data_IF_940910306354
#
_entry.id   IF_940910306354
#
_cell.length_a   1.000
_cell.length_b   1.000
_cell.length_c   1.000
_cell.angle_alpha   90.00
_cell.angle_beta   90.00
_cell.angle_gamma   90.00
#
_symmetry.space_group_name_H-M   'P 1'
#
loop_
_entity.id
_entity.type
_entity.pdbx_description
1 polymer ?
#
# COMPACT_ATOMS: atom_id res chain seq x y z
N UNK A 1 26.25 -19.59 -20.01
CA UNK A 1 24.40 -19.48 -21.57
C UNK A 1 25.05 -19.03 -22.65
N UNK A 2 24.52 -19.80 -23.84
CA UNK A 2 24.72 -19.36 -25.07
C UNK A 2 23.49 -17.94 -25.08
N UNK A 3 23.70 -16.90 -25.83
CA UNK A 3 22.27 -16.02 -26.02
C UNK A 3 21.53 -15.98 -26.49
N UNK A 4 21.54 -17.27 -26.96
CA UNK A 4 20.27 -17.37 -27.93
C UNK A 4 18.95 -17.60 -25.77
N UNK A 5 19.59 -18.11 -25.21
CA UNK A 5 18.09 -18.53 -23.98
C UNK A 5 17.96 -17.35 -23.21
N UNK A 6 18.98 -16.01 -23.37
CA UNK A 6 18.65 -14.53 -22.86
C UNK A 6 18.19 -13.99 -23.50
N UNK A 7 18.16 -13.82 -24.85
CA UNK A 7 17.14 -13.49 -25.42
C UNK A 7 15.92 -14.07 -26.09
N UNK A 8 15.42 -15.34 -25.69
CA UNK A 8 14.27 -15.75 -25.87
C UNK A 8 13.37 -15.64 -24.18
N UNK A 9 14.29 -15.44 -23.23
CA UNK A 9 14.04 -14.87 -21.68
C UNK A 9 13.54 -13.55 -22.20
N UNK A 10 13.99 -12.35 -22.38
CA UNK A 10 13.76 -11.09 -23.07
C UNK A 10 12.67 -11.09 -23.90
N UNK A 11 12.26 -11.98 -24.80
CA UNK A 11 11.15 -11.70 -25.33
C UNK A 11 10.10 -12.13 -24.38
N UNK A 12 10.13 -13.25 -24.15
CA UNK A 12 8.57 -13.78 -23.20
C UNK A 12 8.90 -13.15 -22.02
N UNK A 13 9.55 -12.36 -21.43
CA UNK A 13 9.18 -11.58 -20.30
C UNK A 13 8.64 -10.20 -21.29
N UNK A 14 9.11 -9.70 -22.26
CA UNK A 14 8.34 -8.65 -23.35
C UNK A 14 6.38 -8.93 -23.27
N UNK A 15 6.07 -10.32 -23.61
CA UNK A 15 5.01 -10.53 -24.30
C UNK A 15 4.39 -10.67 -22.78
N UNK A 16 5.16 -11.47 -21.76
CA UNK A 16 4.01 -11.82 -20.62
C UNK A 16 3.44 -10.35 -19.80
N UNK A 17 4.72 -9.58 -19.65
CA UNK A 17 4.39 -8.14 -18.73
C UNK A 17 3.33 -7.71 -19.71
N UNK A 18 3.37 -7.65 -21.10
CA UNK A 18 2.12 -7.03 -22.14
C UNK A 18 0.76 -7.75 -22.16
N UNK A 19 1.45 -9.16 -21.84
CA UNK A 19 -0.40 -9.73 -21.67
C UNK A 19 -0.87 -9.42 -20.07
N UNK A 20 -0.40 -10.01 -19.35
CA UNK A 20 -0.26 -9.09 -18.10
C UNK A 20 -0.95 -7.76 -17.56
N UNK A 21 -0.63 -6.86 -18.61
CA UNK A 21 -0.92 -5.31 -18.92
C UNK A 21 -2.00 -5.26 -19.23
N UNK A 22 -2.51 -6.01 -20.04
CA UNK A 22 -4.09 -6.25 -20.84
C UNK A 22 -5.49 -7.08 -19.86
N UNK A 23 -4.65 -8.10 -19.02
CA UNK A 23 -5.43 -8.58 -17.76
C UNK A 23 -6.29 -7.70 -17.30
N UNK A 24 -4.98 -7.10 -16.41
CA UNK A 24 -5.26 -5.48 -15.76
C UNK A 24 -6.35 -4.86 -15.55
N UNK A 25 -6.66 -5.11 -17.35
CA UNK A 25 -7.55 -3.81 -17.89
C UNK A 25 -8.88 -4.18 -18.38
N UNK A 26 -9.10 -5.82 -17.62
CA UNK A 26 -10.20 -6.08 -17.95
C UNK A 26 -11.38 -5.32 -17.24
N UNK A 27 -13.02 -5.01 -17.94
CA UNK A 27 -13.43 -4.26 -17.31
C UNK A 27 -14.22 -4.79 -16.31
N UNK A 28 -14.33 -6.08 -16.58
CA UNK A 28 -15.30 -6.94 -15.50
C UNK A 28 -14.82 -6.95 -13.92
N UNK A 29 -13.80 -5.95 -13.81
CA UNK A 29 -13.71 -5.58 -12.28
C UNK A 29 -13.65 -4.36 -11.96
N UNK A 30 -14.69 -3.73 -12.23
CA UNK A 30 -15.38 -2.40 -11.61
C UNK A 30 -14.48 -1.93 -10.72
N UNK A 31 -14.55 -2.59 -9.70
CA UNK A 31 -14.19 -2.17 -8.02
C UNK A 31 -12.81 -1.78 -8.44
N UNK A 32 -12.04 -2.93 -8.98
CA UNK A 32 -10.62 -2.31 -9.47
C UNK A 32 -9.88 -1.95 -10.20
N UNK A 33 -10.96 -1.84 -11.12
CA UNK A 33 -9.92 -1.18 -12.80
C UNK A 33 -9.74 0.15 -12.71
N UNK A 34 -10.08 0.99 -11.94
CA UNK A 34 -9.18 2.25 -11.86
C UNK A 34 -7.85 2.13 -11.05
N UNK A 35 -7.64 0.80 -10.28
CA UNK A 35 -6.08 1.27 -9.41
C UNK A 35 -5.28 0.44 -10.45
N UNK A 36 -6.01 -0.81 -11.51
CA UNK A 36 -5.11 -1.77 -12.15
C UNK A 36 -4.67 -1.10 -13.46
N UNK A 37 -5.31 0.37 -13.92
CA UNK A 37 -4.61 0.98 -14.93
C UNK A 37 -3.17 1.38 -14.92
N UNK A 38 -2.97 1.76 -13.49
CA UNK A 38 -1.60 2.23 -13.20
C UNK A 38 -0.55 1.23 -13.03
N UNK A 39 -1.30 0.19 -12.39
CA UNK A 39 -0.45 -0.83 -12.72
C UNK A 39 -0.53 -1.51 -14.19
N UNK A 40 -1.21 -1.31 -15.33
CA UNK A 40 -1.20 -1.62 -16.41
C UNK A 40 -0.07 -0.82 -17.03
N UNK A 41 -0.31 0.78 -16.96
CA UNK A 41 1.24 1.31 -17.59
C UNK A 41 2.23 1.12 -17.20
N UNK A 42 2.64 0.74 -15.70
CA UNK A 42 3.91 0.02 -14.93
C UNK A 42 4.52 -0.99 -16.38
N UNK A 43 2.95 -2.16 -15.94
CA UNK A 43 3.73 -3.45 -16.89
C UNK A 43 3.99 -3.00 -18.22
N UNK A 44 3.12 -2.11 -19.08
CA UNK A 44 3.72 -1.98 -20.52
C UNK A 44 4.91 -1.08 -20.64
N UNK A 45 5.39 -0.65 -19.78
CA UNK A 45 6.95 0.30 -19.69
C UNK A 45 7.31 -0.38 -19.49
N UNK A 46 7.34 -1.76 -18.53
CA UNK A 46 8.43 -2.84 -18.82
C UNK A 46 8.67 -3.81 -19.64
N UNK A 47 7.20 -3.96 -20.26
CA UNK A 47 7.08 -5.11 -21.11
C UNK A 47 8.08 -4.09 -22.62
N UNK A 48 7.92 -2.95 -22.74
CA UNK A 48 8.81 -2.59 -23.64
C UNK A 48 10.26 -2.22 -23.37
N UNK A 49 10.64 -2.17 -22.03
CA UNK A 49 11.79 -2.04 -21.49
C UNK A 49 12.53 -3.64 -21.66
N UNK A 50 12.29 -4.90 -21.48
CA UNK A 50 12.75 -5.93 -22.38
C UNK A 50 12.78 -6.18 -23.22
N UNK A 51 11.53 -5.79 -24.27
CA UNK A 51 11.56 -5.35 -25.54
C UNK A 51 12.61 -4.63 -26.19
N UNK A 52 13.47 -3.76 -25.82
CA UNK A 52 14.54 -2.99 -25.86
C UNK A 52 15.61 -3.78 -26.04
N UNK A 53 15.97 -4.23 -24.19
CA UNK A 53 16.92 -5.35 -24.14
C UNK A 53 17.03 -6.12 -24.87
N UNK A 54 16.03 -7.10 -25.12
CA UNK A 54 16.33 -8.04 -26.38
C UNK A 54 16.80 -7.12 -28.38
N UNK A 55 16.39 -6.00 -28.19
CA UNK A 55 16.78 -5.86 -29.57
C UNK A 55 18.25 -5.44 -29.61
N UNK A 56 18.55 -4.95 -28.34
CA UNK A 56 19.81 -4.76 -28.31
C UNK A 56 20.85 -5.74 -28.35
N UNK A 57 20.51 -7.09 -27.60
CA UNK A 57 21.01 -8.03 -27.29
C UNK A 57 21.24 -9.02 -28.84
N UNK A 58 20.25 -8.61 -29.62
CA UNK A 58 20.40 -9.29 -31.15
C UNK A 58 21.09 -8.69 -31.87
N UNK A 59 21.48 -7.27 -31.73
CA UNK A 59 21.99 -6.41 -32.68
C UNK A 59 21.06 -5.74 -34.04
N UNK A 60 19.68 -5.77 -33.37
CA UNK A 60 18.59 -5.27 -34.32
C UNK A 60 18.52 -3.70 -34.45
N UNK A 61 18.83 -3.30 -33.26
CA UNK A 61 18.74 -1.71 -32.70
C UNK A 61 20.15 -1.03 -34.08
N UNK A 62 20.77 -1.84 -34.96
CA UNK A 62 21.51 -1.45 -36.07
C UNK A 62 20.32 -1.15 -37.33
N UNK A 63 19.49 -2.25 -37.54
CA UNK A 63 18.47 -2.17 -38.38
C UNK A 63 17.23 -0.74 -38.28
N UNK A 64 16.90 -0.75 -37.20
CA UNK A 64 16.02 0.20 -36.28
C UNK A 64 16.19 1.00 -35.32
N UNK A 65 17.86 2.40 -35.76
CA UNK A 65 18.49 3.12 -34.37
C UNK A 65 17.28 4.32 -34.52
N UNK A 66 15.68 4.46 -34.66
CA UNK A 66 14.79 5.37 -34.27
C UNK A 66 14.55 4.77 -33.13
N UNK A 67 14.23 3.95 -32.80
CA UNK A 67 13.69 3.23 -31.61
C UNK A 67 15.05 2.90 -30.02
N UNK A 68 16.38 3.72 -30.61
CA UNK A 68 17.01 3.55 -29.77
C UNK A 68 16.96 5.10 -28.54
N UNK A 69 17.10 4.40 -27.24
CA UNK A 69 16.11 5.53 -26.12
C UNK A 69 14.81 5.80 -25.59
N UNK A 70 13.83 5.33 -26.91
CA UNK A 70 12.87 5.57 -26.73
C UNK A 70 12.06 4.98 -25.29
N UNK A 71 12.78 4.13 -24.74
CA UNK A 71 12.17 3.90 -23.33
C UNK A 71 12.78 4.57 -22.11
N UNK A 72 13.84 4.97 -22.49
CA UNK A 72 14.82 5.96 -21.38
C UNK A 72 14.18 6.66 -20.67
N UNK A 73 12.60 6.61 -20.96
CA UNK A 73 11.99 8.54 -19.97
C UNK A 73 10.38 7.19 -19.01
N UNK A 74 10.45 5.61 -19.67
CA UNK A 74 9.86 5.24 -19.18
C UNK A 74 9.55 4.72 -17.72
N UNK A 75 10.64 4.44 -17.21
CA UNK A 75 11.10 4.04 -15.96
C UNK A 75 10.72 5.52 -14.71
N UNK A 76 10.65 6.59 -15.27
CA UNK A 76 10.36 7.71 -14.48
C UNK A 76 8.23 7.64 -14.16
N UNK A 77 8.07 6.43 -15.08
CA UNK A 77 6.43 6.21 -14.52
C UNK A 77 5.78 5.05 -14.11
N UNK A 78 7.07 4.75 -13.38
CA UNK A 78 7.11 3.80 -12.24
C UNK A 78 6.66 3.75 -10.94
N UNK A 79 7.43 5.19 -10.51
CA UNK A 79 6.52 5.49 -8.84
C UNK A 79 5.72 6.03 -9.23
N UNK A 80 5.77 7.36 -9.51
CA UNK A 80 3.71 8.04 -9.52
C UNK A 80 3.28 6.92 -9.72
N UNK A 81 2.77 6.08 -10.81
CA UNK A 81 1.98 4.78 -11.41
C UNK A 81 1.45 4.27 -9.75
N UNK A 82 2.84 3.66 -8.97
CA UNK A 82 2.60 2.53 -7.96
C UNK A 82 1.96 3.85 -6.77
N UNK A 83 2.30 4.96 -6.46
CA UNK A 83 1.94 5.94 -5.57
C UNK A 83 0.34 5.81 -5.79
N UNK A 84 0.44 6.45 -7.62
CA UNK A 84 -1.67 6.10 -8.01
C UNK A 84 -2.20 5.75 -7.49
N UNK A 85 -1.79 4.51 -8.15
CA UNK A 85 -2.54 2.78 -7.46
C UNK A 85 -2.83 2.44 -6.06
N UNK A 86 -1.94 2.86 -4.94
CA UNK A 86 -1.85 2.79 -3.73
C UNK A 86 -3.11 4.00 -3.24
N UNK A 87 -2.41 5.36 -3.53
CA UNK A 87 -4.01 6.57 -3.52
C UNK A 87 -5.30 6.04 -4.24
N UNK A 88 -5.82 5.13 -5.22
CA UNK A 88 -6.33 4.76 -5.40
C UNK A 88 -7.34 3.44 -4.55
N UNK A 89 -6.38 2.54 -4.38
CA UNK A 89 -6.87 1.07 -3.54
C UNK A 89 -7.31 1.78 -2.28
N UNK A 90 -6.44 2.44 -1.82
CA UNK A 90 -6.94 3.24 -0.14
C UNK A 90 -7.80 3.86 -0.14
N UNK A 91 -8.52 4.01 -1.03
CA UNK A 91 -9.89 5.02 -0.95
C UNK A 91 -10.00 6.13 -0.50
N UNK A 92 -9.36 7.04 -0.69
CA UNK A 92 -9.22 8.39 -0.23
C UNK A 92 -9.64 9.14 -1.18
N UNK A 93 -10.64 9.35 -0.93
CA UNK A 93 -11.80 10.41 -1.90
C UNK A 93 -11.32 11.59 -1.06
N UNK A 94 -10.13 12.91 -1.91
CA UNK A 94 -10.38 13.93 -1.83
C UNK A 94 -11.61 14.67 -2.04
N UNK A 95 -12.51 14.60 -0.83
CA UNK A 95 -14.04 15.37 -1.11
C UNK A 95 -14.02 16.44 -1.20
N UNK A 96 -13.30 17.55 -0.88
CA UNK A 96 -13.19 19.12 -1.13
C UNK A 96 -12.25 19.82 -2.15
N UNK A 97 -11.60 18.48 -2.61
CA UNK A 97 -10.77 19.72 -3.98
C UNK A 97 -11.30 19.22 -5.05
N UNK A 98 -11.72 20.48 -5.99
CA UNK A 98 -12.22 20.53 -7.00
C UNK A 98 -11.34 19.85 -7.89
N UNK A 99 -12.26 19.10 -9.30
CA UNK A 99 -11.85 17.95 -10.26
C UNK A 99 -10.29 18.78 -10.87
N UNK A 100 -11.02 19.85 -11.72
CA UNK A 100 -9.37 20.19 -11.82
C UNK A 100 -8.41 20.20 -11.30
N UNK A 101 -8.08 20.27 -9.67
CA UNK A 101 -7.15 20.73 -8.95
C UNK A 101 -6.73 19.34 -8.82
N UNK A 102 -7.42 18.15 -8.59
CA UNK A 102 -7.11 16.96 -8.71
C UNK A 102 -6.49 16.81 -9.83
N UNK A 103 -6.67 17.23 -10.69
CA UNK A 103 -6.18 16.57 -11.80
C UNK A 103 -4.49 17.14 -12.14
N UNK A 104 -4.19 18.62 -12.16
CA UNK A 104 -3.00 19.36 -11.88
C UNK A 104 -2.14 18.54 -11.22
N UNK A 105 -2.49 18.52 -10.10
CA UNK A 105 -1.68 17.31 -8.78
C UNK A 105 -1.32 16.19 -9.66
N UNK A 106 -2.09 15.62 -10.05
CA UNK A 106 -1.59 13.84 -10.73
C UNK A 106 -0.80 13.96 -12.02
N UNK A 107 -0.68 15.27 -12.58
CA UNK A 107 0.07 15.34 -13.77
C UNK A 107 1.23 15.75 -13.38
N UNK A 108 1.49 16.30 -12.44
CA UNK A 108 2.69 16.79 -11.75
C UNK A 108 4.02 15.57 -11.55
N UNK A 109 3.37 14.36 -11.06
CA UNK A 109 3.85 13.27 -10.96
C UNK A 109 4.54 13.00 -12.22
N UNK A 110 3.80 13.48 -13.20
CA UNK A 110 4.89 13.09 -14.59
C UNK A 110 5.35 13.94 -15.30
N UNK A 111 5.41 14.91 -14.60
CA UNK A 111 7.02 15.75 -15.08
C UNK A 111 8.24 15.43 -15.47
N UNK A 112 8.75 14.47 -14.60
CA UNK A 112 9.62 14.36 -14.29
C UNK A 112 10.22 13.37 -15.60
N UNK A 113 8.89 12.51 -16.37
CA UNK A 113 8.79 11.98 -17.59
C UNK A 113 8.91 13.05 -18.80
N UNK A 114 8.18 13.54 -18.59
CA UNK A 114 7.76 14.67 -19.56
C UNK A 114 9.07 15.30 -19.94
N UNK A 115 9.94 15.83 -18.80
CA UNK A 115 11.27 16.65 -18.93
C UNK A 115 12.46 15.93 -19.79
N UNK A 116 12.65 14.94 -18.85
CA UNK A 116 13.41 13.43 -19.72
C UNK A 116 12.96 13.43 -21.24
N UNK A 117 11.51 13.10 -21.56
CA UNK A 117 11.37 12.98 -23.09
C UNK A 117 11.79 14.36 -23.64
N UNK A 118 11.81 15.39 -23.13
CA UNK A 118 11.52 16.77 -23.94
C UNK A 118 13.27 17.21 -24.04
N UNK A 119 14.66 16.36 -22.81
CA UNK A 119 15.42 16.50 -22.90
C UNK A 119 16.29 15.50 -23.84
N UNK A 120 15.48 14.42 -24.49
CA UNK A 120 15.59 13.66 -25.33
C UNK A 120 15.29 14.07 -26.88
N UNK A 121 14.74 14.66 -26.76
CA UNK A 121 14.38 14.91 -27.76
C UNK A 121 15.53 15.45 -28.99
N UNK A 122 16.51 16.40 -29.09
CA UNK A 122 17.63 16.60 -29.97
C UNK A 122 18.04 15.42 -30.26
N UNK A 123 18.10 14.18 -29.35
CA UNK A 123 18.37 12.92 -29.52
C UNK A 123 17.07 12.47 -30.65
N UNK A 124 16.17 12.35 -30.57
CA UNK A 124 15.07 11.85 -31.60
C UNK A 124 15.16 12.13 -32.68
N UNK A 125 15.14 13.79 -33.14
CA UNK A 125 15.40 14.23 -34.07
C UNK A 125 16.32 13.90 -35.23
N UNK A 126 17.72 13.06 -34.63
CA UNK A 126 18.91 13.28 -35.36
C UNK A 126 18.40 11.55 -36.06
N UNK A 127 19.51 12.02 -37.54
CA UNK A 127 19.59 10.80 -38.23
C UNK A 127 19.97 9.37 -37.93
N UNK A 128 19.41 8.34 -38.64
CA UNK A 128 19.82 7.08 -37.87
C UNK A 128 21.10 6.76 -37.71
N UNK A 129 22.10 7.06 -38.53
CA UNK A 129 23.52 7.15 -38.60
C UNK A 129 24.54 7.69 -37.42
N UNK A 130 23.61 9.33 -37.23
CA UNK A 130 24.29 9.62 -36.08
C UNK A 130 23.87 9.10 -34.87
N UNK A 131 22.56 8.18 -34.40
CA UNK A 131 21.85 7.82 -33.23
C UNK A 131 22.81 6.41 -33.27
N UNK A 132 23.05 5.63 -34.18
CA UNK A 132 23.84 4.76 -34.05
C UNK A 132 25.50 5.02 -33.78
N UNK A 133 26.12 5.95 -34.29
CA UNK A 133 27.83 6.21 -33.82
C UNK A 133 27.14 6.53 -32.21
N UNK A 134 26.38 7.71 -31.66
CA UNK A 134 26.58 7.85 -30.56
C UNK A 134 26.10 6.56 -29.77
N UNK A 135 25.53 5.65 -30.29
CA UNK A 135 25.26 4.51 -29.10
C UNK A 135 26.63 3.96 -28.83
N UNK A 136 27.00 3.61 -29.99
CA UNK A 136 28.34 2.52 -30.02
C UNK A 136 29.52 3.61 -29.65
N UNK A 137 29.78 4.52 -29.55
CA UNK A 137 30.68 5.03 -29.05
C UNK A 137 31.26 6.06 -28.51
N UNK A 138 29.77 7.00 -28.34
CA UNK A 138 29.62 8.29 -26.51
C UNK A 138 28.83 7.93 -25.58
N UNK A 139 27.63 7.13 -25.64
CA UNK A 139 26.76 6.53 -24.43
C UNK A 139 27.65 6.28 -23.26
N UNK A 140 28.25 5.31 -23.36
CA UNK A 140 29.23 5.05 -22.27
C UNK A 140 30.52 5.98 -21.33
N UNK A 141 30.61 7.41 -22.64
CA UNK A 141 31.36 8.33 -22.08
C UNK A 141 30.59 9.71 -21.79
N UNK A 142 29.15 9.60 -21.96
CA UNK A 142 28.62 10.94 -21.65
C UNK A 142 27.63 10.70 -20.36
N UNK A 143 28.63 12.07 -19.66
CA UNK A 143 28.21 12.62 -18.28
C UNK A 143 26.38 12.66 -18.31
N UNK A 144 25.78 13.03 -19.35
CA UNK A 144 24.26 13.51 -18.91
C UNK A 144 23.77 12.06 -19.34
N UNK A 145 24.50 11.18 -19.65
CA UNK A 145 23.59 9.60 -20.11
C UNK A 145 23.77 9.29 -18.39
N UNK A 146 25.14 9.28 -18.31
CA UNK A 146 24.81 8.70 -16.37
C UNK A 146 23.86 9.64 -15.41
N UNK A 147 24.28 11.01 -15.38
CA UNK A 147 22.91 11.72 -14.78
C UNK A 147 21.89 11.56 -14.92
N UNK A 148 21.23 11.18 -15.84
CA UNK A 148 19.75 11.08 -15.89
C UNK A 148 19.37 9.36 -15.27
N UNK A 149 20.48 8.43 -15.15
CA UNK A 149 20.58 7.47 -14.70
C UNK A 149 20.61 7.48 -12.96
N UNK A 150 21.81 8.61 -12.65
CA UNK A 150 21.57 8.48 -11.36
C UNK A 150 20.14 9.43 -10.69
N UNK A 151 19.47 10.35 -11.29
CA UNK A 151 18.35 10.68 -10.96
C UNK A 151 17.11 9.73 -11.44
N UNK A 152 17.01 9.22 -12.14
CA UNK A 152 15.77 8.03 -12.22
C UNK A 152 16.40 6.80 -10.81
N UNK A 153 17.39 6.68 -10.68
CA UNK A 153 17.40 5.68 -9.30
C UNK A 153 16.63 6.84 -7.74
N UNK A 154 17.39 8.13 -7.79
CA UNK A 154 16.59 9.18 -6.76
C UNK A 154 15.26 8.80 -6.91
N UNK A 155 14.42 9.08 -8.09
CA UNK A 155 13.24 9.40 -8.33
C UNK A 155 12.68 7.97 -8.17
N UNK A 156 12.44 7.06 -8.24
CA UNK A 156 12.13 5.42 -7.75
C UNK A 156 12.05 5.57 -6.29
N UNK A 157 13.51 5.83 -5.62
CA UNK A 157 13.44 5.52 -4.14
C UNK A 157 12.94 6.52 -3.26
N UNK A 158 12.77 7.57 -3.78
CA UNK A 158 12.00 8.91 -3.24
C UNK A 158 10.62 7.88 -3.49
N UNK A 159 9.86 7.36 -4.52
CA UNK A 159 8.19 7.24 -4.58
C UNK A 159 8.40 5.78 -3.51
N UNK A 160 9.40 4.52 -3.13
CA UNK A 160 9.33 3.71 -2.72
C UNK A 160 9.53 4.45 -1.17
N UNK A 161 10.00 5.00 -0.92
CA UNK A 161 9.66 5.69 0.69
C UNK A 161 8.73 6.47 1.22
N UNK A 162 8.33 7.24 -0.14
CA UNK A 162 7.02 7.46 0.44
C UNK A 162 5.81 6.53 0.52
N UNK A 163 6.09 5.80 -0.49
CA UNK A 163 4.81 4.40 -0.44
C UNK A 163 5.28 3.67 0.93
N UNK A 164 6.10 3.54 1.35
CA UNK A 164 6.23 2.73 2.39
C UNK A 164 6.22 3.39 3.90
N UNK A 165 6.32 4.77 4.20
CA UNK A 165 5.63 5.71 5.62
C UNK A 165 4.21 5.50 4.90
N UNK A 166 3.22 5.68 3.95
CA UNK A 166 1.89 5.75 3.75
C UNK A 166 1.74 4.71 4.26
N UNK A 167 1.82 3.65 3.38
CA UNK A 167 1.67 2.07 3.83
C UNK A 167 1.64 1.85 5.53
N UNK A 168 2.84 2.18 5.94
CA UNK A 168 2.97 1.83 7.34
C UNK A 168 2.00 2.84 8.31
N UNK A 169 1.35 4.20 7.96
CA UNK A 169 0.30 4.86 8.71
C UNK A 169 -1.12 3.92 8.19
N UNK A 170 -1.03 3.62 7.03
CA UNK A 170 -2.17 2.79 6.37
C UNK A 170 -2.37 1.67 7.83
N UNK A 171 -1.25 0.70 8.11
CA UNK A 171 -1.10 -0.38 9.10
C UNK A 171 -1.67 -0.56 10.22
N UNK A 172 -1.26 1.39 10.73
CA UNK A 172 -1.24 1.69 12.38
C UNK A 172 -2.76 1.84 12.09
N UNK A 173 -3.47 2.37 11.25
CA UNK A 173 -4.59 3.04 11.55
C UNK A 173 -5.92 1.69 11.00
N UNK A 174 -5.54 0.81 10.49
CA UNK A 174 -6.12 -0.38 10.69
C UNK A 174 -6.83 -1.01 12.12
N UNK A 175 -5.70 -1.26 13.07
CA UNK A 175 -6.01 -1.62 14.28
C UNK A 175 -7.25 -0.82 14.76
N UNK A 176 -7.50 0.55 14.35
CA UNK A 176 -8.39 1.08 15.22
C UNK A 176 -9.78 0.88 14.41
N UNK A 177 -9.84 0.57 12.87
CA UNK A 177 -10.98 0.27 12.20
C UNK A 177 -11.50 -1.23 12.23
N UNK A 178 -10.74 -2.05 12.47
CA UNK A 178 -11.48 -3.44 11.80
C UNK A 178 -10.90 -4.35 13.16
N UNK A 179 -11.73 -5.06 13.35
CA UNK A 179 -11.34 -6.32 14.27
C UNK A 179 -10.76 -7.99 13.64
N UNK A 180 -11.05 -7.59 12.28
CA UNK A 180 -9.94 -8.69 11.30
C UNK A 180 -8.91 -8.07 10.61
N UNK A 181 -7.75 -8.24 10.50
CA UNK A 181 -6.62 -7.63 9.77
C UNK A 181 -6.64 -8.80 8.25
N UNK A 182 -7.41 -9.78 8.52
CA UNK A 182 -6.55 -10.63 7.24
C UNK A 182 -7.23 -9.81 6.17
N UNK A 183 -6.31 -10.36 4.81
CA UNK A 183 -6.43 -10.05 3.19
C UNK A 183 -6.30 -8.03 3.06
N UNK A 184 -6.52 -7.53 4.48
CA UNK A 184 -6.34 -6.07 4.57
C UNK A 184 -5.13 -5.48 4.52
N UNK A 185 -4.03 -5.84 5.08
CA UNK A 185 -2.88 -5.55 5.83
C UNK A 185 -1.42 -4.75 4.50
N UNK A 186 -2.46 -5.35 3.27
CA UNK A 186 -1.29 -5.17 1.81
C UNK A 186 0.02 -5.42 1.96
N UNK A 187 0.29 -6.88 2.60
CA UNK A 187 1.56 -7.24 3.24
C UNK A 187 2.46 -7.56 1.79
N UNK A 188 1.93 -7.98 1.12
CA UNK A 188 3.04 -8.26 -0.09
C UNK A 188 3.25 -7.26 -1.12
N UNK A 189 2.33 -5.39 -1.01
CA UNK A 189 2.96 -4.61 -1.39
C UNK A 189 3.97 -4.34 -0.75
N UNK A 190 3.75 -3.90 1.08
CA UNK A 190 5.26 -4.26 1.58
C UNK A 190 6.59 -4.89 1.18
N UNK A 191 6.39 -6.18 0.90
CA UNK A 191 7.45 -7.16 0.52
C UNK A 191 7.79 -6.39 -0.85
N UNK A 192 6.86 -5.93 -2.17
CA UNK A 192 6.97 -5.44 -3.07
C UNK A 192 7.95 -4.17 -3.14
N UNK A 193 7.76 -3.45 -2.26
CA UNK A 193 8.30 -2.17 -1.79
C UNK A 193 9.76 -2.68 -1.67
N UNK A 194 10.05 -3.43 -0.39
CA UNK A 194 11.31 -3.71 0.01
C UNK A 194 11.67 -4.46 -0.73
N UNK A 195 11.28 -5.17 -1.67
CA UNK A 195 12.22 -5.86 -3.24
C UNK A 195 12.74 -4.74 -3.71
N UNK A 196 12.25 -4.06 -4.17
CA UNK A 196 12.14 -2.65 -4.85
C UNK A 196 13.34 -2.14 -4.41
N UNK A 197 13.36 -1.46 -2.89
CA UNK A 197 14.94 -1.02 -2.35
C UNK A 197 16.02 -1.95 -2.61
N UNK A 198 15.81 -3.50 -2.42
CA UNK A 198 16.83 -4.04 -2.63
C UNK A 198 17.31 -3.90 -4.33
N UNK A 199 16.42 -4.06 -5.41
CA UNK A 199 17.28 -3.81 -6.36
C UNK A 199 17.57 -2.36 -6.75
N UNK A 200 17.29 -2.27 -6.00
CA UNK A 200 17.65 -0.15 -6.27
C UNK A 200 19.03 0.06 -5.84
N UNK A 201 19.62 -0.93 -4.41
CA UNK A 201 20.72 -0.81 -4.03
C UNK A 201 21.66 -1.68 -4.38
N UNK A 202 21.14 -3.14 -5.33
CA UNK A 202 22.22 -3.41 -6.19
C UNK A 202 22.48 -3.11 -7.50
N UNK A 203 21.28 -2.24 -8.24
CA UNK A 203 21.56 -1.35 -9.03
C UNK A 203 22.54 -0.39 -9.06
N UNK A 204 22.30 0.82 -7.79
CA UNK A 204 23.17 1.47 -7.83
C UNK A 204 24.53 0.94 -7.02
N UNK A 205 24.73 -0.34 -6.72
CA UNK A 205 26.27 -0.47 -6.33
C UNK A 205 26.41 -1.33 -7.82
N UNK A 206 25.78 -1.74 -8.64
CA UNK A 206 26.40 -1.76 -9.58
C UNK A 206 26.72 -1.09 -10.63
N UNK A 207 26.16 0.30 -10.80
CA UNK A 207 26.21 1.68 -11.39
C UNK A 207 27.42 2.12 -10.59
N UNK A 208 28.25 1.92 -9.77
CA UNK A 208 29.19 3.09 -8.94
C UNK A 208 30.34 1.72 -9.79
N UNK A 209 30.43 0.42 -9.10
CA UNK A 209 31.30 -0.44 -9.50
C UNK A 209 31.90 -0.41 -11.15
N UNK A 210 30.95 -0.15 -12.11
CA UNK A 210 31.30 -0.11 -13.43
C UNK A 210 31.33 1.29 -14.34
N UNK A 211 30.78 2.17 -13.52
CA UNK A 211 31.57 3.25 -13.50
C UNK A 211 32.81 3.44 -13.53
N UNK A 212 33.37 3.05 -12.39
CA UNK A 212 35.12 3.06 -11.98
C UNK A 212 35.60 1.96 -12.78
N UNK A 213 35.18 0.72 -13.40
CA UNK A 213 35.79 -0.28 -14.24
C UNK A 213 34.97 -0.86 -15.27
N UNK A 214 35.65 -0.02 -16.63
CA UNK A 214 34.93 0.23 -17.89
C UNK A 214 34.81 -2.30 -18.25
N UNK A 215 33.77 -2.25 -18.83
CA UNK A 215 34.16 -3.25 -19.07
C UNK A 215 32.91 -4.22 -19.24
N UNK A 216 32.32 -4.90 -18.31
CA UNK A 216 31.46 -5.85 -17.77
C UNK A 216 29.49 -5.89 -17.89
N UNK A 217 29.32 -4.55 -17.70
CA UNK A 217 28.24 -3.87 -17.50
C UNK A 217 27.21 -5.23 -17.98
N UNK A 218 27.48 -5.73 -19.35
CA UNK A 218 26.11 -6.33 -19.91
C UNK A 218 26.04 -8.01 -18.84
N UNK A 219 26.97 -8.27 -18.49
CA UNK A 219 26.03 -9.37 -17.31
C UNK A 219 25.28 -9.38 -16.22
N UNK A 220 25.34 -8.02 -15.30
CA UNK A 220 25.09 -7.79 -14.31
C UNK A 220 23.43 -6.93 -14.73
N UNK A 221 23.35 -6.60 -16.07
CA UNK A 221 21.86 -6.14 -16.72
C UNK A 221 21.31 -6.89 -16.82
N UNK A 222 21.52 -8.44 -17.00
CA UNK A 222 21.43 -9.52 -17.60
C UNK A 222 19.99 -9.56 -16.06
N UNK A 223 21.11 -9.87 -15.23
CA UNK A 223 20.04 -10.24 -13.68
C UNK A 223 19.37 -9.45 -13.48
N UNK A 224 19.58 -8.00 -13.25
CA UNK A 224 19.05 -6.85 -12.91
C UNK A 224 17.55 -7.16 -13.60
N UNK A 225 17.46 -7.44 -15.00
CA UNK A 225 16.30 -7.49 -15.82
C UNK A 225 15.60 -8.98 -15.11
N UNK A 226 15.90 -10.08 -15.16
CA UNK A 226 15.42 -11.29 -13.89
C UNK A 226 14.87 -10.63 -13.24
N UNK A 227 15.65 -10.59 -12.09
CA UNK A 227 14.74 -9.79 -10.77
C UNK A 227 13.74 -9.01 -11.05
N UNK A 228 13.86 -8.07 -12.11
CA UNK A 228 12.17 -7.34 -12.55
C UNK A 228 11.51 -8.04 -13.18
N UNK A 229 11.55 -8.65 -13.75
CA UNK A 229 10.62 -9.48 -14.60
C UNK A 229 10.06 -10.33 -13.50
N UNK A 230 10.99 -11.32 -12.39
CA UNK A 230 10.01 -11.89 -11.09
C UNK A 230 9.48 -10.66 -10.92
N UNK A 231 9.66 -9.28 -9.76
CA UNK A 231 9.12 -8.44 -9.48
C UNK A 231 7.93 -8.15 -9.95
N UNK A 232 7.55 -8.37 -11.42
CA UNK A 232 6.54 -7.64 -12.20
C UNK A 232 5.26 -8.86 -12.13
N UNK A 233 6.11 -9.99 -12.24
CA UNK A 233 4.95 -11.15 -12.30
C UNK A 233 4.52 -11.79 -10.79
N UNK A 234 5.04 -11.20 -9.38
CA UNK A 234 4.49 -11.10 -8.10
C UNK A 234 3.53 -9.91 -8.17
N UNK A 235 3.63 -8.73 -8.68
CA UNK A 235 3.23 -7.62 -8.72
C UNK A 235 2.05 -7.79 -9.67
N UNK A 236 1.78 -8.32 -10.54
CA UNK A 236 0.57 -8.99 -11.55
C UNK A 236 -0.32 -10.05 -10.65
N UNK A 237 0.23 -10.62 -10.28
CA UNK A 237 -0.51 -12.02 -9.78
C UNK A 237 -1.26 -10.88 -8.52
N UNK A 238 -0.53 -10.96 -7.62
CA UNK A 238 -1.08 -10.22 -6.38
C UNK A 238 -1.96 -9.42 -6.46
N UNK A 239 -2.15 -8.79 -7.76
CA UNK A 239 -3.09 -7.66 -8.43
C UNK A 239 -4.42 -8.11 -8.42
N UNK A 240 -4.17 -9.58 -9.55
CA UNK A 240 -5.03 -10.23 -9.71
C UNK A 240 -6.16 -10.78 -8.85
N UNK A 241 -5.23 -11.87 -7.70
CA UNK A 241 -5.62 -12.07 -6.64
C UNK A 241 -6.25 -11.86 -5.36
N UNK A 242 -5.78 -10.47 -4.80
CA UNK A 242 -6.24 -9.50 -4.11
C UNK A 242 -7.65 -9.45 -4.07
N UNK A 243 -8.38 -9.76 -3.15
CA UNK A 243 -9.45 -9.48 -2.52
C UNK A 243 -9.94 -7.43 -2.86
N UNK A 244 -10.99 -7.30 -2.81
CA UNK A 244 -11.39 -6.03 -3.00
C UNK A 244 -10.98 -5.66 -1.77
N UNK A 245 -10.45 -4.08 -1.37
CA UNK A 245 -10.59 -3.88 0.00
C UNK A 245 -11.84 -2.95 -0.23
N UNK A 246 -12.99 -3.13 0.70
CA UNK A 246 -13.92 -2.59 0.88
C UNK A 246 -13.76 -1.32 1.05
N UNK A 247 -14.01 -0.17 0.40
CA UNK A 247 -13.88 1.26 0.17
C UNK A 247 -14.13 1.79 1.28
N UNK A 248 -15.40 1.44 1.59
CA UNK A 248 -16.28 2.35 2.64
C UNK A 248 -15.38 2.36 4.31
N UNK A 249 -14.57 1.45 4.32
CA UNK A 249 -13.63 1.65 5.53
C UNK A 249 -12.48 2.83 6.19
N UNK A 250 -12.73 3.99 4.91
CA UNK A 250 -11.89 4.77 5.42
C UNK A 250 -12.52 5.82 5.12
N UNK A 251 -13.91 6.34 5.48
CA UNK A 251 -14.71 7.27 5.79
C UNK A 251 -14.62 7.62 7.19
N UNK A 252 -13.52 7.62 7.49
CA UNK A 252 -13.43 8.27 9.03
C UNK A 252 -13.80 9.77 8.72
N UNK A 253 -14.47 10.29 9.74
CA UNK A 253 -14.39 12.44 9.34
C UNK A 253 -13.26 12.39 10.10
N UNK A 254 -12.50 13.22 8.88
CA UNK A 254 -11.32 13.86 10.11
C UNK A 254 -12.80 15.37 10.10
N UNK A 255 -12.22 15.21 12.01
CA UNK A 255 -12.88 15.96 12.28
C UNK A 255 -12.71 17.55 11.75
N UNK A 256 -13.85 17.77 11.25
CA UNK A 256 -14.27 19.03 10.46
C UNK A 256 -14.45 19.67 11.75
N UNK A 257 -13.79 20.69 11.75
CA UNK A 257 -13.94 21.98 13.01
C UNK A 257 -14.88 22.93 12.34
N UNK A 258 -16.08 22.69 11.73
CA UNK A 258 -16.27 23.39 11.30
C UNK A 258 -18.29 22.65 11.66
N UNK A 259 -18.99 23.06 12.55
CA UNK A 259 -20.37 22.16 12.58
C UNK A 259 -20.68 21.84 11.71
N UNK A 260 -20.93 21.34 11.08
CA UNK A 260 -22.85 21.44 10.84
C UNK A 260 -24.00 21.32 11.41
N UNK A 261 -24.44 22.36 11.24
CA UNK A 261 -25.69 23.23 11.85
C UNK A 261 -26.35 22.21 12.05
N UNK A 262 -26.83 21.80 13.33
CA UNK A 262 -28.21 21.83 13.84
C UNK A 262 -29.31 22.80 13.53
N UNK A 263 -30.22 22.33 12.72
CA UNK A 263 -31.69 23.52 12.17
C UNK A 263 -31.56 24.17 13.77
N UNK A 264 -31.68 25.17 13.64
CA UNK A 264 -31.90 26.61 14.50
C UNK A 264 -33.52 26.45 14.86
N UNK A 265 -33.83 26.16 15.62
CA UNK A 265 -35.54 26.51 16.39
C UNK A 265 -34.94 27.64 16.79
N UNK A 266 -35.78 28.77 16.47
CA UNK A 266 -36.15 29.89 16.59
C UNK A 266 -36.48 30.28 17.89
N UNK A 267 -36.05 30.75 18.87
CA UNK A 267 -36.68 31.66 20.53
C UNK A 267 -35.46 32.08 21.18
N UNK A 268 -35.53 33.17 21.65
CA UNK A 268 -35.18 34.34 22.70
C UNK A 268 -33.17 34.09 23.11
N UNK A 269 -32.97 35.53 22.76
CA UNK A 269 -32.09 35.97 23.37
C UNK A 269 -32.28 36.30 25.20
N UNK A 270 -30.95 36.57 26.12
CA UNK A 270 -30.15 37.38 25.39
C UNK A 270 -28.54 36.87 26.26
N UNK A 271 -27.82 38.36 25.98
CA UNK A 271 -26.82 38.44 26.46
C UNK A 271 -25.99 38.59 27.84
N UNK A 272 -24.89 37.62 27.77
CA UNK A 272 -23.94 38.24 28.78
C UNK A 272 -22.10 38.27 28.59
N UNK A 273 -21.85 39.39 28.43
CA UNK A 273 -20.49 40.16 28.25
C UNK A 273 -19.30 39.61 28.99
N UNK A 274 -18.32 39.00 28.70
CA UNK A 274 -16.80 39.36 28.69
C UNK A 274 -16.34 38.89 29.46
N UNK A 275 -14.54 38.39 29.92
CA UNK A 275 -13.35 38.93 29.13
C UNK A 275 -12.47 38.52 28.41
N UNK A 276 -11.23 38.78 27.66
CA UNK A 276 -10.29 37.86 27.23
C UNK A 276 -9.26 37.96 28.68
N UNK A 277 -7.96 37.09 28.86
CA UNK A 277 -6.82 36.93 28.70
C UNK A 277 -6.87 35.82 29.57
N UNK A 278 -5.10 35.13 28.82
CA UNK A 278 -4.54 34.19 29.00
C UNK A 278 -3.88 33.41 28.28
N UNK A 279 -2.48 34.01 27.09
CA UNK A 279 -1.83 33.27 26.35
C UNK A 279 -1.34 32.13 27.32
N UNK A 280 -0.74 30.79 27.02
CA UNK A 280 0.24 29.62 27.31
C UNK A 280 0.19 29.22 25.96
N UNK A 281 1.56 28.82 25.61
CA UNK A 281 1.95 27.96 24.17
C UNK A 281 1.58 26.73 24.76
N UNK A 282 1.51 26.05 23.76
CA UNK A 282 1.82 24.43 23.66
C UNK A 282 0.93 23.70 22.82
N UNK A 283 1.37 23.08 22.10
CA UNK A 283 0.69 22.14 21.05
C UNK A 283 -0.51 21.88 20.64
N UNK A 284 -0.56 22.17 19.21
CA UNK A 284 -1.70 22.10 18.50
C UNK A 284 -2.56 20.16 18.67
N UNK A 285 -2.91 20.05 19.93
CA UNK A 285 -4.49 19.00 20.13
C UNK A 285 -5.44 19.30 19.73
N UNK A 286 -6.06 19.85 18.32
CA UNK A 286 -7.72 19.86 17.90
C UNK A 286 -8.24 18.99 19.27
N UNK A 287 -8.86 20.22 19.61
CA UNK A 287 -9.69 19.75 21.17
C UNK A 287 -10.97 18.98 20.56
N UNK A 288 -10.91 17.97 21.13
CA UNK A 288 -11.88 16.98 21.00
C UNK A 288 -12.75 17.63 21.83
N UNK A 289 -14.33 17.41 21.64
CA UNK A 289 -15.48 18.26 22.33
C UNK A 289 -16.40 17.02 23.71
N UNK A 290 -14.61 15.86 23.73
CA UNK A 290 -15.28 14.75 24.71
C UNK A 290 -14.55 15.15 26.15
N UNK A 291 -15.48 14.91 26.93
CA UNK A 291 -15.10 15.40 28.62
C UNK A 291 -14.73 13.66 29.15
N UNK A 292 -13.66 13.99 29.83
CA UNK A 292 -12.63 13.13 30.57
C UNK A 292 -13.97 11.85 31.03
N UNK A 293 -15.47 12.34 32.03
CA UNK A 293 -16.01 11.26 31.87
C UNK A 293 -17.25 10.60 31.40
N UNK A 294 -17.26 11.52 30.17
CA UNK A 294 -17.82 10.74 28.46
C UNK A 294 -16.97 9.80 27.72
N UNK A 295 -15.86 10.18 27.68
CA UNK A 295 -14.95 9.24 26.73
C UNK A 295 -14.58 7.61 28.21
N UNK A 296 -14.89 7.86 29.47
CA UNK A 296 -14.54 6.68 30.41
C UNK A 296 -16.07 5.69 29.92
N UNK A 297 -17.06 6.86 30.10
CA UNK A 297 -19.06 6.29 29.93
C UNK A 297 -19.19 5.50 28.32
N UNK A 298 -18.24 6.05 27.29
CA UNK A 298 -18.12 5.44 26.25
C UNK A 298 -17.49 3.85 26.11
N UNK A 299 -16.58 4.33 26.88
CA UNK A 299 -15.29 3.02 27.16
C UNK A 299 -16.03 1.79 27.71
N UNK A 300 -16.71 1.95 28.86
CA UNK A 300 -17.85 1.06 29.45
C UNK A 300 -18.62 0.41 28.85
N UNK A 301 -19.54 1.46 27.96
CA UNK A 301 -20.50 0.98 27.20
C UNK A 301 -20.19 0.23 25.97
N UNK A 302 -18.92 0.60 25.37
CA UNK A 302 -18.16 -0.87 24.58
C UNK A 302 -18.09 -2.07 24.87
N UNK A 303 -17.67 -2.20 26.36
CA UNK A 303 -17.05 -3.68 26.74
C UNK A 303 -18.56 -3.93 27.19
N UNK A 304 -19.07 -3.43 28.07
CA UNK A 304 -20.11 -4.42 28.27
C UNK A 304 -21.42 -4.32 27.38
N UNK A 305 -21.62 -3.79 26.00
CA UNK A 305 -22.03 -4.30 24.76
C UNK A 305 -21.38 -5.04 24.17
N UNK A 306 -20.35 -5.66 24.16
CA UNK A 306 -19.34 -6.61 23.21
C UNK A 306 -19.73 -7.69 23.92
N UNK A 307 -19.90 -7.86 25.33
CA UNK A 307 -20.42 -9.20 26.31
C UNK A 307 -21.20 -9.49 26.39
N UNK A 308 -22.52 -8.88 26.23
CA UNK A 308 -24.32 -8.85 26.24
C UNK A 308 -24.82 -9.33 24.90
N UNK A 309 -24.05 -8.92 24.24
CA UNK A 309 -24.21 -8.92 22.72
C UNK A 309 -23.87 -10.25 22.19
N UNK A 310 -22.64 -10.22 22.12
CA UNK A 310 -21.44 -11.36 21.35
C UNK A 310 -21.46 -10.83 19.87
N UNK A 311 -21.57 -9.16 19.76
CA UNK A 311 -20.93 -9.04 18.50
C UNK A 311 -19.57 -9.12 18.05
N UNK A 312 -18.56 -9.17 18.96
CA UNK A 312 -17.62 -9.94 18.31
C UNK A 312 -17.29 -11.07 17.71
N UNK A 313 -18.29 -11.84 17.70
CA UNK A 313 -18.28 -13.50 16.94
C UNK A 313 -18.52 -13.55 15.41
N UNK A 314 -18.83 -11.91 14.88
CA UNK A 314 -19.16 -11.57 14.08
C UNK A 314 -17.59 -10.96 13.14
N UNK A 315 -17.40 -12.08 12.07
CA UNK A 315 -15.64 -12.00 11.93
C UNK A 315 -15.33 -10.42 11.24
N UNK A 316 -16.66 -9.88 10.34
CA UNK A 316 -16.61 -8.55 9.32
C UNK A 316 -16.75 -7.64 10.83
N UNK A 317 -17.05 -7.52 12.00
CA UNK A 317 -17.10 -6.65 13.07
C UNK A 317 -16.25 -5.38 13.37
N UNK A 318 -16.67 -4.55 12.93
CA UNK A 318 -16.10 -2.85 12.41
C UNK A 318 -16.10 -1.98 13.84
N UNK A 319 -15.44 -1.42 14.32
CA UNK A 319 -15.51 0.38 14.63
C UNK A 319 -17.33 0.69 14.62
N UNK A 320 -17.07 1.15 13.60
CA UNK A 320 -18.55 1.69 12.87
C UNK A 320 -19.60 1.10 13.02
N UNK A 321 -19.79 -0.68 12.90
CA UNK A 321 -21.01 -1.24 13.56
C UNK A 321 -20.98 -0.71 15.00
N UNK A 322 -20.25 -1.04 16.07
CA UNK A 322 -19.77 -0.68 17.35
C UNK A 322 -20.89 0.59 17.62
N UNK A 323 -20.33 1.63 17.00
CA UNK A 323 -20.31 3.27 17.45
C UNK A 323 -21.71 3.45 16.95
N UNK A 324 -22.51 2.71 15.85
CA UNK A 324 -23.75 2.55 15.46
C UNK A 324 -24.56 1.88 16.26
N UNK A 325 -24.17 0.91 16.84
CA UNK A 325 -25.33 0.48 18.08
C UNK A 325 -25.10 0.97 19.11
N UNK A 326 -24.38 1.94 19.75
CA UNK A 326 -23.85 2.83 20.76
C UNK A 326 -24.64 4.02 20.74
N UNK A 327 -24.63 4.29 19.41
CA UNK A 327 -25.67 5.85 18.80
C UNK A 327 -24.94 6.57 19.44
N UNK A 328 -22.84 6.72 18.98
CA UNK A 328 -21.89 7.50 19.74
C UNK A 328 -21.34 7.62 17.96
N UNK A 329 -20.54 8.86 18.08
CA UNK A 329 -19.80 9.59 16.44
C UNK A 329 -18.66 8.37 16.65
N UNK A 330 -18.31 8.22 15.51
CA UNK A 330 -17.06 6.84 15.76
C UNK A 330 -15.87 7.12 16.09
N UNK A 331 -15.65 8.58 16.11
CA UNK A 331 -14.59 9.26 16.40
C UNK A 331 -14.36 9.24 18.07
N UNK A 332 -15.84 9.74 18.65
CA UNK A 332 -16.01 9.36 19.97
C UNK A 332 -15.29 8.45 20.26
N UNK A 333 -15.98 7.22 20.22
CA UNK A 333 -15.68 5.80 20.36
C UNK A 333 -14.55 5.61 20.27
N UNK A 334 -13.14 5.68 18.97
CA UNK A 334 -12.14 5.32 18.90
C UNK A 334 -11.08 6.17 19.94
N UNK A 335 -11.81 7.17 20.20
CA UNK A 335 -10.69 8.02 21.06
C UNK A 335 -11.02 7.30 22.79
N UNK A 336 -12.23 7.31 22.98
CA UNK A 336 -12.56 6.92 24.33
C UNK A 336 -11.97 5.51 24.67
N UNK A 337 -11.93 4.10 23.56
CA UNK A 337 -11.32 2.67 23.03
C UNK A 337 -9.78 3.21 23.49
N UNK A 338 -8.86 3.95 22.70
CA UNK A 338 -7.51 4.60 22.43
C UNK A 338 -7.48 5.11 24.49
N UNK A 339 -7.80 5.96 24.68
CA UNK A 339 -7.39 6.52 26.05
C UNK A 339 -7.69 5.59 27.18
N UNK A 340 -8.91 5.24 27.54
CA UNK A 340 -9.36 4.72 28.48
C UNK A 340 -9.07 3.25 28.60
N UNK A 341 -9.41 2.52 27.58
CA UNK A 341 -8.94 1.21 28.18
C UNK A 341 -7.44 0.62 27.24
N UNK A 342 -6.49 1.89 27.03
CA UNK A 342 -5.01 1.68 26.20
C UNK A 342 -5.18 0.31 25.66
N UNK A 343 -5.92 0.15 24.99
CA UNK A 343 -6.18 -0.82 23.53
C UNK A 343 -6.79 -0.28 22.88
N UNK A 344 -6.59 -0.55 21.06
CA UNK A 344 -7.20 -0.39 20.14
C UNK A 344 -8.34 -0.96 19.90
N UNK A 345 -9.20 -0.98 18.79
CA UNK A 345 -10.70 -2.14 18.54
C UNK A 345 -10.28 -2.96 18.43
N UNK A 346 -9.18 -3.63 17.65
CA UNK A 346 -8.52 -4.95 16.80
C UNK A 346 -8.67 -5.27 18.20
N UNK A 347 -7.60 -4.92 19.02
CA UNK A 347 -6.97 -5.51 20.44
C UNK A 347 -8.25 -5.77 21.70
N UNK A 348 -9.43 -4.86 21.64
CA UNK A 348 -10.49 -5.07 22.43
C UNK A 348 -11.50 -5.96 21.85
N UNK A 349 -11.82 -5.99 20.61
CA UNK A 349 -12.75 -7.18 19.90
C UNK A 349 -11.84 -8.84 20.13
N UNK A 350 -10.44 -8.69 19.82
CA UNK A 350 -9.88 -9.99 19.64
C UNK A 350 -9.48 -10.81 21.20
N UNK A 351 -9.68 -9.93 22.52
CA UNK A 351 -9.59 -10.19 23.39
C UNK A 351 -10.83 -10.76 24.16
N UNK A 352 -11.89 -10.42 23.27
CA UNK A 352 -13.54 -11.41 24.15
C UNK A 352 -13.60 -12.32 23.03
N UNK A 353 -12.99 -12.29 21.95
CA UNK A 353 -12.58 -14.02 20.69
C UNK A 353 -11.93 -14.45 21.32
N UNK A 354 -10.47 -14.35 22.29
CA UNK A 354 -9.49 -15.63 22.73
C UNK A 354 -10.64 -16.00 23.85
N UNK A 355 -11.24 -14.84 25.04
CA UNK A 355 -12.07 -15.66 26.18
C UNK A 355 -13.02 -16.47 25.95
N UNK A 356 -13.73 -16.06 25.09
CA UNK A 356 -14.84 -16.85 24.18
C UNK A 356 -14.57 -18.43 23.75
N UNK A 357 -13.30 -18.47 22.38
CA UNK A 357 -12.27 -19.59 22.53
C UNK A 357 -11.97 -20.77 23.96
N UNK A 358 -11.73 -19.71 25.22
CA UNK A 358 -10.59 -20.29 26.03
C UNK A 358 -11.64 -20.79 27.02
N UNK A 359 -13.17 -20.23 27.10
CA UNK A 359 -14.47 -21.02 27.70
C UNK A 359 -14.77 -21.97 26.44
N UNK A 360 -15.04 -22.48 25.37
CA UNK A 360 -15.40 -23.40 24.64
C UNK A 360 -14.26 -24.53 25.06
N UNK A 361 -12.97 -24.00 24.92
CA UNK A 361 -11.91 -25.51 25.62
C UNK A 361 -11.77 -25.87 26.61
N UNK A 362 -12.37 -24.95 27.44
CA UNK A 362 -12.73 -25.37 28.92
C UNK A 362 -13.65 -26.18 29.25
N UNK A 363 -14.68 -25.99 28.36
CA UNK A 363 -16.20 -26.66 28.29
C UNK A 363 -15.66 -28.60 27.63
N UNK A 364 -14.57 -28.57 27.15
CA UNK A 364 -13.87 -29.90 26.37
C UNK A 364 -14.70 -30.10 25.51
N UNK A 365 -15.27 -29.46 24.50
CA UNK A 365 -16.19 -29.37 23.02
C UNK A 365 -15.73 -29.81 22.11
N UNK A 366 -16.44 -31.35 21.66
CA UNK A 366 -15.12 -32.06 20.84
C UNK A 366 -15.52 -31.49 19.27
N UNK A 367 -15.02 -30.40 19.22
CA UNK A 367 -14.85 -29.61 17.87
C UNK A 367 -13.41 -29.70 17.63
N UNK A 368 -13.38 -29.29 16.39
CA UNK A 368 -11.76 -29.28 15.81
C UNK A 368 -11.40 -27.57 16.63
N UNK A 369 -9.76 -27.44 16.74
CA UNK A 369 -9.45 -26.47 16.41
C UNK A 369 -9.78 -25.12 15.79
N UNK A 370 -10.09 -25.49 14.48
CA UNK A 370 -10.46 -24.59 13.28
C UNK A 370 -12.23 -24.36 13.66
N UNK A 371 -12.87 -25.33 13.78
CA UNK A 371 -14.30 -25.19 14.47
C UNK A 371 -14.60 -23.70 15.69
N UNK A 372 -13.69 -24.42 16.64
CA UNK A 372 -13.54 -23.48 17.89
C UNK A 372 -13.66 -21.81 17.37
N UNK A 373 -12.11 -21.52 16.66
CA UNK A 373 -12.07 -20.41 15.84
C UNK A 373 -12.93 -19.72 15.38
N UNK A 374 -13.78 -20.35 14.15
CA UNK A 374 -14.63 -19.74 13.55
C UNK A 374 -15.61 -19.78 14.51
N UNK A 375 -16.24 -20.76 15.53
CA UNK A 375 -17.42 -20.16 15.97
C UNK A 375 -17.01 -19.05 17.07
N UNK A 376 -15.47 -18.84 17.35
CA UNK A 376 -15.30 -17.34 18.07
C UNK A 376 -15.03 -16.21 16.94
N UNK A 377 -15.38 -16.25 16.12
CA UNK A 377 -15.70 -15.02 15.14
C UNK A 377 -14.21 -14.76 14.61
N UNK A 378 -12.67 -15.78 14.80
CA UNK A 378 -11.96 -15.63 13.76
C UNK A 378 -11.96 -16.15 12.51
N UNK A 379 -11.48 -15.61 11.21
CA UNK A 379 -11.21 -15.48 9.63
C UNK A 379 -10.66 -16.91 9.77
N UNK A 380 -9.67 -17.11 10.41
CA UNK A 380 -8.78 -18.30 10.48
C UNK A 380 -7.82 -18.70 11.13
N UNK A 381 -7.45 -20.12 11.77
CA UNK A 381 -6.67 -20.72 12.32
C UNK A 381 -5.48 -20.39 12.80
N UNK A 382 -4.68 -19.21 11.99
CA UNK A 382 -3.56 -19.19 11.72
C UNK A 382 -3.39 -18.01 12.74
N UNK A 383 -4.36 -17.02 12.41
CA UNK A 383 -4.65 -15.92 13.47
C UNK A 383 -5.06 -16.22 14.86
N UNK A 384 -6.27 -17.24 14.49
CA UNK A 384 -6.35 -17.90 16.25
C UNK A 384 -5.63 -17.94 17.02
N UNK A 385 -4.83 -19.24 16.67
CA UNK A 385 -3.20 -19.51 17.15
C UNK A 385 -2.61 -18.63 17.82
N UNK A 386 -2.26 -17.35 17.08
CA UNK A 386 -0.99 -16.25 17.13
C UNK A 386 -1.98 -15.75 18.05
N UNK A 387 -3.24 -15.18 18.24
CA UNK A 387 -3.49 -13.92 19.18
C UNK A 387 -4.27 -15.01 20.58
N UNK A 388 -4.60 -16.21 20.40
CA UNK A 388 -4.40 -16.97 21.68
C UNK A 388 -3.51 -17.15 22.53
N UNK A 389 -2.18 -17.38 21.51
CA UNK A 389 -0.59 -17.54 22.21
C UNK A 389 -0.38 -16.30 22.70
N UNK A 390 -0.52 -15.27 22.24
CA UNK A 390 -0.26 -13.92 22.98
C UNK A 390 -0.81 -13.19 23.95
N UNK A 391 -2.23 -13.74 23.96
CA UNK A 391 -2.77 -13.15 24.99
C UNK A 391 -2.62 -14.09 26.14
N UNK A 392 -2.81 -15.43 25.88
CA UNK A 392 -2.74 -16.50 26.87
C UNK A 392 -1.06 -17.30 27.00
N UNK A 393 -0.29 -16.83 26.91
CA UNK A 393 1.17 -17.01 26.55
C UNK A 393 1.38 -18.95 26.15
N UNK A 394 0.40 -19.69 25.50
CA UNK A 394 0.20 -21.53 25.56
C UNK A 394 -0.47 -21.14 24.31
N UNK A 395 -0.21 -22.04 22.79
CA UNK A 395 -0.97 -22.24 21.89
C UNK A 395 -2.47 -22.87 22.30
N UNK A 396 -3.68 -23.27 21.71
CA UNK A 396 -4.71 -23.91 21.97
C UNK A 396 -4.23 -25.34 22.55
N UNK A 397 -3.19 -26.14 21.61
CA UNK A 397 -3.02 -27.71 21.74
C UNK A 397 -2.44 -27.61 23.15
N UNK A 398 -1.35 -26.61 23.30
CA UNK A 398 -0.87 -26.66 24.51
C UNK A 398 -1.93 -26.46 26.01
N UNK A 399 -2.66 -25.49 25.70
CA UNK A 399 -3.69 -24.69 26.59
C UNK A 399 -4.26 -26.42 27.06
N UNK A 400 -4.91 -26.82 25.57
CA UNK A 400 -6.04 -28.56 26.02
C UNK A 400 -5.15 -29.82 26.67
N UNK A 401 -3.42 -29.59 26.55
CA UNK A 401 -2.83 -30.26 27.43
C UNK A 401 -2.97 -30.24 28.90
N UNK A 402 -2.41 -29.03 29.07
CA UNK A 402 -2.49 -28.49 30.42
C UNK A 402 -3.47 -29.13 30.90
N UNK A 403 -4.99 -28.50 30.51
CA UNK A 403 -6.07 -28.96 30.91
C UNK A 403 -6.48 -30.47 31.19
N UNK A 404 -5.83 -31.64 30.60
CA UNK A 404 -5.56 -33.22 30.85
C UNK A 404 -5.16 -33.78 32.03
N UNK A 405 -3.67 -32.84 32.03
CA UNK A 405 -2.48 -33.18 33.41
C UNK A 405 -2.56 -32.19 33.86
N UNK A 406 -3.28 -31.79 34.74
CA UNK A 406 -3.00 -30.38 35.95
C UNK A 406 -1.44 -31.46 36.43
N UNK A 407 -0.43 -30.48 36.65
CA UNK A 407 0.94 -30.30 37.53
C UNK A 407 0.32 -30.06 38.50
#
# INVERSE_FOLDING_TARGET
MPNSAWNALFLLGSLNSLFLGLLLLNPKQEEKGKANRYLSVILFSWSFGFFYTWMIETGMYRSYPHLLLVGASFTFLTGPCLYLYMKVLLGRKDRNQGTFTLWKKRLLHFAPFCLNTLALLPFYLRPGMEKLRYWEELRGKDPLFAGMQVLQLIHLGSYLTVLLFRLQKYRRSLGDAVSSLEGITLDWLRNLILLGFLGLGVYGAVFVVFRVRIGEAVFVNRFTDLAVLVILHVLGYEALTQPAIAQGFWEFPKGNPEGEGVPEDHGAEPRSTIPANSREEGGAYVRSSLSLEQGKGIARKAVEHLKTTGAYLDENFTLRDLAMELSVPVHHLSQAINQHLQVNFFELVNRERVRHAKELLDRRVKDSFLDIAFASGFRSKSTFNALFKRYLGCTPTEYCRRLKDPE
#
